data_IF_529304229556
#
_entry.id   IF_529304229556
#
_cell.length_a   1.000
_cell.length_b   1.000
_cell.length_c   1.000
_cell.angle_alpha   90.00
_cell.angle_beta   90.00
_cell.angle_gamma   90.00
#
_symmetry.space_group_name_H-M   'P 1'
#
loop_
_entity.id
_entity.type
_entity.pdbx_description
1 polymer ?
#
# COMPACT_ATOMS: atom_id res chain seq x y z
N UNK A 1 -0.55 -15.67 -21.52
CA UNK A 1 -1.51 -16.50 -20.28
C UNK A 1 -1.60 -14.51 -19.80
N UNK A 2 -3.08 -14.32 -19.56
CA UNK A 2 -3.41 -13.03 -19.11
C UNK A 2 -2.52 -12.81 -17.55
N UNK A 3 -2.09 -11.83 -17.72
CA UNK A 3 -1.22 -10.97 -16.65
C UNK A 3 -2.16 -10.87 -15.55
N UNK A 4 -2.56 -11.56 -14.53
CA UNK A 4 -3.54 -11.22 -13.24
C UNK A 4 -2.68 -10.11 -12.54
N UNK A 5 -2.50 -9.09 -12.94
CA UNK A 5 -2.37 -8.11 -12.19
C UNK A 5 -3.24 -8.25 -10.84
N UNK A 6 -2.84 -8.77 -9.68
CA UNK A 6 -4.02 -8.53 -8.35
C UNK A 6 -4.18 -7.72 -8.01
N UNK A 7 -5.35 -7.14 -7.82
CA UNK A 7 -5.83 -5.93 -7.17
C UNK A 7 -5.07 -5.66 -5.94
N UNK A 8 -4.45 -4.25 -5.54
CA UNK A 8 -3.30 -3.88 -4.27
C UNK A 8 -4.10 -4.36 -3.45
N UNK A 9 -3.72 -5.14 -2.51
CA UNK A 9 -4.19 -6.00 -1.38
C UNK A 9 -4.27 -4.74 -0.22
N UNK A 10 -5.23 -4.01 -0.20
CA UNK A 10 -5.28 -2.99 0.49
C UNK A 10 -6.10 -3.69 2.06
N UNK A 11 -4.87 -3.99 3.31
CA UNK A 11 -5.10 -4.10 4.62
C UNK A 11 -5.41 -3.37 5.33
N UNK A 12 -6.82 -3.15 5.79
CA UNK A 12 -6.94 -1.49 6.89
C UNK A 12 -6.02 -1.90 7.82
N UNK A 13 -6.06 -0.65 8.56
CA UNK A 13 -4.99 -0.58 9.89
C UNK A 13 -5.28 -1.77 10.74
N UNK A 14 -6.13 -2.26 10.88
CA UNK A 14 -6.60 -3.10 11.71
C UNK A 14 -6.35 -4.83 11.45
N UNK A 15 -6.47 -5.52 10.12
CA UNK A 15 -5.65 -6.53 9.83
C UNK A 15 -4.55 -6.39 9.68
N UNK A 16 -3.58 -5.03 9.51
CA UNK A 16 -2.41 -5.14 8.90
C UNK A 16 -1.38 -6.18 10.15
N UNK A 17 -1.61 -6.24 11.24
CA UNK A 17 -0.76 -6.93 12.27
C UNK A 17 -1.22 -8.46 11.93
N UNK A 18 -2.21 -9.18 11.33
CA UNK A 18 -2.59 -10.18 11.18
C UNK A 18 -1.51 -11.03 10.06
N UNK A 19 -2.00 -9.65 8.87
CA UNK A 19 -0.90 -10.47 7.96
C UNK A 19 0.68 -10.55 8.01
N UNK A 20 1.26 -9.51 8.21
CA UNK A 20 2.39 -9.24 8.73
C UNK A 20 3.33 -10.38 10.14
N UNK A 21 2.21 -10.88 10.96
CA UNK A 21 2.46 -12.05 11.68
C UNK A 21 2.39 -13.37 10.36
N UNK A 22 1.72 -13.29 9.32
CA UNK A 22 1.89 -14.53 8.70
C UNK A 22 2.67 -14.67 7.64
N UNK A 23 3.80 -13.38 8.11
CA UNK A 23 5.06 -13.65 7.15
C UNK A 23 4.53 -12.52 5.75
N UNK A 24 3.33 -11.93 5.59
CA UNK A 24 3.10 -11.27 4.28
C UNK A 24 3.38 -9.38 4.71
N UNK A 25 3.92 -8.87 3.58
CA UNK A 25 4.28 -7.77 3.54
C UNK A 25 3.20 -6.76 2.70
N UNK A 26 3.30 -5.44 2.76
CA UNK A 26 2.43 -4.26 2.02
C UNK A 26 3.03 -3.21 1.77
N UNK A 27 2.85 -2.57 0.43
CA UNK A 27 3.08 -1.17 0.06
C UNK A 27 1.95 -0.67 0.26
N UNK A 28 1.88 0.56 0.57
CA UNK A 28 1.00 1.52 0.92
C UNK A 28 1.05 2.49 0.23
N UNK A 29 0.14 3.15 -0.25
CA UNK A 29 0.25 4.66 -0.89
C UNK A 29 -0.24 5.56 -0.17
N UNK A 30 0.38 6.99 -0.12
CA UNK A 30 0.25 8.04 1.00
C UNK A 30 -1.29 8.95 0.58
N UNK A 31 -1.30 8.73 -0.53
CA UNK A 31 -2.73 9.23 -0.65
C UNK A 31 -4.15 8.48 -0.24
N UNK A 32 -3.84 7.31 0.29
CA UNK A 32 -4.40 6.43 1.07
C UNK A 32 -4.70 6.83 2.67
N UNK A 33 -4.11 7.85 2.85
CA UNK A 33 -4.06 8.41 4.32
C UNK A 33 -5.23 9.13 4.70
N UNK A 34 -5.66 9.73 3.55
CA UNK A 34 -6.86 10.96 3.44
C UNK A 34 -5.89 11.67 3.92
N UNK A 35 -6.68 13.22 3.80
CA UNK A 35 -6.56 14.24 4.66
C UNK A 35 -6.15 14.99 6.14
N UNK A 36 -7.01 13.59 6.99
CA UNK A 36 -6.70 13.47 8.31
C UNK A 36 -5.75 12.45 9.27
N UNK A 37 -4.69 12.10 8.60
CA UNK A 37 -3.40 11.35 8.72
C UNK A 37 -2.50 11.41 8.33
N UNK A 38 -1.47 12.04 8.99
CA UNK A 38 0.05 12.35 8.57
C UNK A 38 0.88 11.18 8.12
N UNK A 39 2.25 10.66 7.52
CA UNK A 39 2.72 9.46 7.40
C UNK A 39 2.85 9.22 8.93
N UNK A 40 3.42 9.97 9.67
CA UNK A 40 4.64 9.61 10.77
C UNK A 40 3.34 9.22 11.65
N UNK A 41 2.38 9.72 12.28
CA UNK A 41 1.50 9.13 12.98
C UNK A 41 0.31 8.01 12.62
N UNK A 42 0.55 7.64 11.37
CA UNK A 42 0.47 6.32 10.75
C UNK A 42 1.09 5.24 10.79
N UNK A 43 2.21 5.76 10.99
CA UNK A 43 3.25 4.62 11.34
C UNK A 43 3.55 4.15 12.44
N UNK A 44 3.47 4.95 13.52
CA UNK A 44 3.51 5.05 15.10
C UNK A 44 2.01 3.90 15.61
N UNK A 45 0.66 4.38 14.85
CA UNK A 45 0.08 3.57 15.33
C UNK A 45 -0.05 2.13 14.38
N UNK A 46 0.43 1.71 13.53
CA UNK A 46 1.13 0.64 12.93
C UNK A 46 1.83 0.10 13.92
N UNK A 47 2.95 0.50 13.92
CA UNK A 47 3.89 0.33 14.88
C UNK A 47 3.55 -0.52 16.66
N UNK A 48 2.57 0.47 16.56
CA UNK A 48 1.91 -0.05 18.01
C UNK A 48 1.00 -0.95 17.95
N UNK A 49 -0.01 -1.23 17.36
CA UNK A 49 -0.81 -2.06 16.75
C UNK A 49 0.33 -3.52 16.57
N UNK A 50 1.25 -3.55 15.29
CA UNK A 50 1.91 -4.72 15.78
C UNK A 50 2.94 -5.54 16.74
N UNK A 51 2.87 -4.33 17.85
CA UNK A 51 3.90 -4.59 18.78
C UNK A 51 3.01 -5.24 19.76
N UNK A 52 1.93 -5.05 20.25
CA UNK A 52 0.79 -5.87 20.58
C UNK A 52 0.72 -6.85 20.54
N UNK A 53 1.11 -7.06 19.10
CA UNK A 53 0.62 -8.52 18.69
C UNK A 53 2.25 -9.40 17.83
N UNK A 54 3.32 -8.87 19.10
CA UNK A 54 4.50 -9.56 19.31
C UNK A 54 5.43 -9.61 17.59
N UNK A 55 4.67 -8.15 16.71
CA UNK A 55 5.54 -8.63 15.16
C UNK A 55 6.30 -6.97 15.67
N UNK A 56 7.86 -7.16 15.35
CA UNK A 56 8.47 -6.10 15.37
C UNK A 56 8.28 -5.98 13.38
N UNK A 57 8.03 -4.29 13.07
CA UNK A 57 7.86 -3.93 12.15
C UNK A 57 8.83 -2.91 11.19
N UNK A 58 9.19 -3.03 10.61
CA UNK A 58 10.15 -2.43 9.59
C UNK A 58 8.97 -1.61 8.23
N UNK A 59 9.70 -0.48 8.59
CA UNK A 59 8.65 0.93 7.71
C UNK A 59 9.85 1.29 6.35
N UNK A 60 10.13 1.10 5.36
CA UNK A 60 10.47 2.01 3.98
C UNK A 60 9.96 2.64 2.91
N UNK A 61 10.52 3.82 3.36
CA UNK A 61 9.87 4.92 2.24
C UNK A 61 10.27 4.93 1.22
N UNK A 62 9.25 5.24 0.53
CA UNK A 62 10.07 5.28 -1.47
C UNK A 62 9.65 6.84 -1.90
N UNK A 63 10.38 7.42 -1.76
CA UNK A 63 9.75 9.16 -1.61
C UNK A 63 9.65 9.77 -2.94
N UNK A 64 10.26 8.66 -4.16
CA UNK A 64 9.94 9.31 -5.71
C UNK A 64 7.94 8.67 -5.87
N UNK A 65 7.63 8.04 -4.94
CA UNK A 65 6.75 7.39 -5.70
C UNK A 65 5.36 7.58 -4.30
N UNK A 66 5.38 8.47 -3.52
CA UNK A 66 4.41 8.81 -2.39
C UNK A 66 4.19 7.07 -1.43
N UNK A 67 4.72 6.26 -1.67
CA UNK A 67 4.85 4.57 -1.43
C UNK A 67 5.71 4.54 0.17
N UNK A 68 5.11 3.71 0.76
CA UNK A 68 6.13 3.23 2.02
C UNK A 68 5.94 1.45 2.25
N UNK A 69 6.68 0.91 2.02
CA UNK A 69 6.50 -0.73 2.64
C UNK A 69 6.49 -0.92 4.33
N UNK A 70 5.77 -1.85 4.47
CA UNK A 70 5.62 -2.51 5.92
C UNK A 70 6.07 -3.72 5.64
N UNK A 71 6.78 -3.99 6.53
CA UNK A 71 7.60 -5.75 6.71
C UNK A 71 7.79 -5.92 8.02
N UNK A 72 7.14 -7.21 8.51
CA UNK A 72 7.88 -7.83 9.78
C UNK A 72 9.21 -8.10 9.27
N UNK A 73 10.02 -7.34 10.26
CA UNK A 73 11.79 -7.72 10.34
C UNK A 73 12.24 -8.68 10.13
N UNK A 74 11.73 -9.78 10.24
CA UNK A 74 11.52 -11.56 10.26
C UNK A 74 11.29 -12.17 9.12
N UNK A 75 10.75 -11.38 8.12
CA UNK A 75 10.02 -11.60 7.09
C UNK A 75 9.63 -10.97 6.52
N UNK A 76 11.21 -10.20 5.66
CA UNK A 76 11.20 -9.30 4.73
C UNK A 76 10.93 -9.75 3.11
N UNK A 77 10.65 -8.74 2.44
CA UNK A 77 10.56 -9.28 0.89
C UNK A 77 11.73 -9.35 0.39
N UNK A 78 11.71 -10.04 -0.77
CA UNK A 78 12.83 -9.84 -1.48
C UNK A 78 12.78 -8.21 -2.57
N UNK A 79 14.25 -7.88 -2.78
CA UNK A 79 14.08 -5.96 -3.62
C UNK A 79 12.90 -6.73 -5.17
N UNK A 80 13.22 -7.91 -5.84
CA UNK A 80 12.41 -8.30 -6.82
C UNK A 80 10.82 -8.17 -6.46
N UNK A 81 10.22 -8.55 -5.44
CA UNK A 81 9.14 -8.41 -4.56
C UNK A 81 8.79 -7.16 -4.93
N UNK A 82 9.40 -6.14 -4.25
CA UNK A 82 8.99 -5.19 -4.17
C UNK A 82 9.22 -4.53 -5.09
N UNK A 83 9.70 -4.67 -6.06
CA UNK A 83 9.64 -4.21 -7.59
C UNK A 83 8.23 -4.43 -8.16
N UNK A 84 8.03 -5.29 -8.41
CA UNK A 84 6.74 -5.74 -8.47
C UNK A 84 5.05 -5.48 -8.14
N UNK A 85 5.30 -5.09 -6.98
CA UNK A 85 4.01 -4.52 -5.93
C UNK A 85 4.21 -3.10 -6.29
N UNK A 86 5.31 -2.80 -6.12
CA UNK A 86 5.46 -0.78 -7.04
C UNK A 86 4.87 -1.18 -8.30
N UNK A 87 5.23 -1.53 -9.38
CA UNK A 87 4.90 -1.70 -10.30
C UNK A 87 3.20 -1.89 -10.90
N UNK A 88 2.60 -3.14 -9.73
CA UNK A 88 1.27 -2.61 -9.99
C UNK A 88 0.52 -2.18 -9.15
N UNK A 89 1.50 -1.26 -8.32
CA UNK A 89 0.60 -0.07 -7.65
C UNK A 89 0.60 0.89 -8.42
N UNK A 90 1.59 1.65 -8.93
CA UNK A 90 1.58 2.59 -9.96
C UNK A 90 0.37 2.20 -11.35
N UNK A 91 0.81 0.52 -12.31
CA UNK A 91 -0.07 0.69 -12.63
C UNK A 91 -2.01 0.58 -12.53
N UNK A 92 -2.34 0.24 -11.30
CA UNK A 92 -3.40 0.66 -10.61
C UNK A 92 -3.69 2.13 -10.49
N UNK A 93 -2.75 2.66 -9.94
CA UNK A 93 -3.06 4.20 -9.92
C UNK A 93 -3.12 4.97 -10.82
N UNK A 94 -2.55 4.55 -12.32
CA UNK A 94 -2.46 4.90 -13.58
C UNK A 94 -3.86 4.49 -14.15
N UNK A 95 -4.66 3.49 -13.78
CA UNK A 95 -6.17 2.84 -14.32
C UNK A 95 -7.19 3.76 -13.90
N UNK A 96 -6.86 4.04 -12.38
CA UNK A 96 -8.37 4.62 -11.67
C UNK A 96 -7.93 6.39 -12.27
N UNK A 97 -6.98 7.31 -12.04
CA UNK A 97 -6.57 8.56 -13.06
C UNK A 97 -7.19 8.29 -14.17
N UNK A 98 -6.93 7.23 -14.87
CA UNK A 98 -7.61 7.22 -16.89
C UNK A 98 -9.38 6.99 -16.39
N UNK A 99 -9.57 6.33 -15.57
CA UNK A 99 -11.22 6.22 -15.76
C UNK A 99 -11.84 7.41 -14.82
N UNK A 100 -11.07 8.23 -13.95
CA UNK A 100 -11.64 9.39 -13.49
C UNK A 100 -11.30 10.49 -14.93
N UNK A 101 -10.50 10.36 -15.67
CA UNK A 101 -10.48 11.06 -16.73
C UNK A 101 -11.87 10.83 -17.89
N UNK A 102 -12.27 9.46 -18.17
CA UNK A 102 -12.98 9.21 -19.36
C UNK A 102 -14.74 9.49 -18.68
N UNK A 103 -14.81 9.43 -17.11
CA UNK A 103 -16.15 9.71 -16.39
C UNK A 103 -16.42 11.63 -16.59
N UNK A 104 -14.92 12.36 -16.21
CA UNK A 104 -15.61 13.58 -16.45
C UNK A 104 -15.72 14.22 -17.48
N UNK A 105 -15.35 13.42 -19.36
CA UNK A 105 -15.72 13.77 -20.28
C UNK A 105 -17.19 13.31 -20.58
N UNK A 106 -17.79 12.61 -19.91
CA UNK A 106 -19.12 11.87 -20.05
C UNK A 106 -20.50 12.72 -19.76
N UNK A 107 -19.75 13.54 -18.98
CA UNK A 107 -20.58 14.92 -17.88
C UNK A 107 -20.28 16.04 -18.54
N UNK A 108 -19.37 16.84 -19.67
CA UNK A 108 -19.70 17.73 -20.43
C UNK A 108 -20.15 17.63 -22.11
N UNK A 109 -21.29 16.56 -22.07
CA UNK A 109 -22.02 16.53 -22.83
C UNK A 109 -23.32 16.60 -22.75
N UNK A 110 -23.84 16.92 -21.64
CA UNK A 110 -25.06 17.06 -21.22
C UNK A 110 -25.92 18.43 -21.50
#
# INVERSE_FOLDING_TARGET
MADRVTEPYLVGQDDIAGELQRGKWCVYLHEWLGDEHDLPTWQEQVAARAARSGVEVCFMEIPRKDMTLVANVHALPSFEQVIESVAALEHYRGVVAGRRWRSRRRRSAQ
#
